data_IF_295480001856
#
_entry.id   IF_295480001856
#
_cell.length_a   1.000
_cell.length_b   1.000
_cell.length_c   1.000
_cell.angle_alpha   90.00
_cell.angle_beta   90.00
_cell.angle_gamma   90.00
#
_symmetry.space_group_name_H-M   'P 1'
#
loop_
_entity.id
_entity.type
_entity.pdbx_description
1 polymer ?
#
# COMPACT_ATOMS: atom_id res chain seq x y z
N UNK A 1 -34.58 -9.49 -0.09
CA UNK A 1 -33.64 -9.22 -1.23
C UNK A 1 -32.06 -8.95 -0.34
N UNK A 2 -31.25 -9.77 -0.60
CA UNK A 2 -30.08 -9.32 -0.01
C UNK A 2 -29.13 -7.79 -0.62
N UNK A 3 -28.77 -7.15 0.54
CA UNK A 3 -28.23 -5.88 -0.09
C UNK A 3 -26.35 -6.54 -0.18
N UNK A 4 -25.90 -5.68 -1.35
CA UNK A 4 -23.84 -6.19 -1.27
C UNK A 4 -23.19 -5.24 -1.23
N UNK A 5 -22.68 -5.15 -0.26
CA UNK A 5 -21.68 -3.93 0.19
C UNK A 5 -20.64 -3.96 -0.60
N UNK A 6 -20.60 -2.60 -1.48
CA UNK A 6 -19.23 -2.58 -2.05
C UNK A 6 -17.91 -2.99 -1.58
N UNK A 7 -17.31 -3.44 -2.24
CA UNK A 7 -15.52 -4.21 -1.58
C UNK A 7 -14.22 -3.37 -2.04
N UNK A 8 -14.51 -2.59 -2.98
CA UNK A 8 -12.84 -1.75 -3.77
C UNK A 8 -12.20 -2.58 -3.39
N UNK A 9 -12.24 -3.60 -3.92
CA UNK A 9 -10.57 -4.79 -3.82
C UNK A 9 -10.51 -4.78 -5.54
N UNK A 10 -9.17 -4.56 -5.35
CA UNK A 10 -8.63 -4.60 -7.14
C UNK A 10 -7.32 -5.13 -7.66
N UNK A 11 -7.39 -5.96 -8.35
CA UNK A 11 -5.66 -6.32 -8.48
C UNK A 11 -4.86 -5.17 -8.91
N UNK A 12 -3.72 -5.40 -9.05
CA UNK A 12 -2.74 -3.97 -9.12
C UNK A 12 -1.37 -4.43 -9.37
N UNK A 13 -0.86 -3.91 -9.86
CA UNK A 13 0.76 -4.18 -10.44
C UNK A 13 1.36 -2.91 -9.79
N UNK A 14 2.42 -3.12 -9.18
CA UNK A 14 3.40 -2.33 -8.62
C UNK A 14 4.03 -1.72 -9.54
N UNK A 15 4.75 -0.67 -9.67
CA UNK A 15 5.11 0.14 -10.79
C UNK A 15 6.11 1.26 -9.78
N UNK A 16 6.12 1.64 -8.43
CA UNK A 16 7.17 2.36 -7.66
C UNK A 16 6.82 1.79 -6.54
N UNK A 17 8.00 1.55 -5.06
CA UNK A 17 7.81 1.69 -4.32
C UNK A 17 8.69 3.06 -3.67
N UNK A 18 7.46 3.74 -3.48
CA UNK A 18 7.99 5.75 -3.14
C UNK A 18 8.62 5.31 -1.77
N UNK A 19 8.31 4.76 -0.35
CA UNK A 19 8.34 4.90 0.51
C UNK A 19 8.18 3.74 1.39
N UNK A 20 8.17 3.24 3.04
CA UNK A 20 8.00 2.02 3.46
C UNK A 20 6.43 2.18 3.66
N UNK A 21 5.53 3.15 3.26
CA UNK A 21 4.13 3.00 3.63
C UNK A 21 3.55 3.80 2.52
N UNK A 22 4.01 3.87 0.95
CA UNK A 22 3.81 4.51 0.05
C UNK A 22 4.45 3.81 -1.25
N UNK A 23 3.30 3.17 -2.30
CA UNK A 23 3.32 2.67 -3.24
C UNK A 23 2.67 3.34 -4.75
N UNK A 24 3.22 3.01 -5.74
CA UNK A 24 2.62 3.61 -6.74
C UNK A 24 1.94 2.44 -7.59
N UNK A 25 0.72 2.43 -7.82
CA UNK A 25 0.16 1.10 -8.57
C UNK A 25 -0.64 1.50 -9.73
N UNK A 26 -0.63 0.26 -10.78
CA UNK A 26 -1.51 0.17 -12.24
C UNK A 26 -2.79 -0.79 -11.23
N UNK A 27 -3.82 -0.05 -11.63
CA UNK A 27 -4.59 -0.66 -11.04
C UNK A 27 -5.90 -1.26 -11.85
N UNK A 28 -6.28 -2.12 -11.76
CA UNK A 28 -7.04 -3.08 -12.70
C UNK A 28 -9.00 -2.62 -12.15
N UNK A 29 -9.37 -1.85 -12.90
CA UNK A 29 -10.52 -1.32 -11.98
C UNK A 29 -11.59 -2.08 -12.97
N UNK A 30 -11.58 -3.38 -13.80
CA UNK A 30 -12.36 -3.75 -14.45
C UNK A 30 -12.74 -3.11 -15.50
N UNK A 31 -13.64 -3.36 -16.89
CA UNK A 31 -13.97 -3.11 -17.97
C UNK A 31 -13.17 -1.95 -18.63
N UNK A 32 -12.29 -2.70 -18.46
CA UNK A 32 -10.53 -3.00 -19.38
C UNK A 32 -10.44 -1.35 -19.08
N UNK A 33 -10.28 -0.41 -17.41
CA UNK A 33 -9.65 0.36 -17.35
C UNK A 33 -8.65 0.15 -16.40
N UNK A 34 -7.69 0.96 -16.51
CA UNK A 34 -6.13 0.97 -15.99
C UNK A 34 -6.33 2.29 -14.98
N UNK A 35 -5.89 2.56 -14.04
CA UNK A 35 -5.80 3.82 -13.12
C UNK A 35 -4.54 3.17 -12.57
N UNK A 36 -3.43 4.77 -12.73
CA UNK A 36 -2.30 4.96 -12.06
C UNK A 36 -2.72 5.39 -10.99
N UNK A 37 -2.55 4.82 -9.56
CA UNK A 37 -2.99 5.39 -8.22
C UNK A 37 -1.50 5.65 -7.27
N UNK A 38 -1.43 6.21 -6.71
CA UNK A 38 -0.21 6.23 -5.58
C UNK A 38 -1.43 6.17 -4.23
N UNK A 39 -0.91 5.23 -3.71
CA UNK A 39 -1.76 4.24 -2.64
C UNK A 39 -0.72 4.61 -1.12
N UNK A 40 -1.33 5.40 0.07
CA UNK A 40 -0.54 5.78 1.33
C UNK A 40 -1.51 4.25 2.01
N UNK A 41 -0.36 3.50 2.81
CA UNK A 41 -0.90 2.02 3.35
C UNK A 41 -1.36 2.68 4.83
N UNK A 42 -2.95 2.07 5.09
CA UNK A 42 -3.55 2.63 5.93
C UNK A 42 -3.39 1.92 7.55
N UNK A 43 -3.52 2.40 8.74
CA UNK A 43 -3.22 1.99 10.00
C UNK A 43 -2.08 2.25 9.83
N UNK A 44 -0.64 2.00 8.95
CA UNK A 44 0.58 2.54 9.57
C UNK A 44 1.29 3.36 8.90
N UNK A 45 2.27 4.12 10.18
CA UNK A 45 2.67 4.86 9.75
C UNK A 45 4.92 4.57 9.56
N UNK A 46 5.31 4.32 8.82
CA UNK A 46 6.53 3.84 7.95
C UNK A 46 7.72 5.15 8.85
N UNK A 47 8.46 4.48 9.16
CA UNK A 47 9.90 6.04 9.32
C UNK A 47 10.63 6.46 8.56
N UNK A 48 10.16 7.87 8.72
CA UNK A 48 10.97 8.41 7.54
C UNK A 48 11.81 7.90 6.81
N UNK A 49 12.37 8.37 5.92
CA UNK A 49 13.73 8.38 4.73
C UNK A 49 14.40 9.44 5.05
N UNK A 50 14.43 10.38 5.86
CA UNK A 50 15.17 11.23 5.90
C UNK A 50 15.38 11.84 7.58
N UNK A 51 16.37 12.44 7.82
CA UNK A 51 16.53 13.61 9.16
C UNK A 51 16.74 12.05 10.07
N UNK A 52 16.76 11.77 11.21
CA UNK A 52 17.16 10.96 12.48
C UNK A 52 16.11 9.69 12.21
N UNK A 53 15.16 9.31 11.27
CA UNK A 53 14.98 8.10 11.45
C UNK A 53 15.43 7.64 9.90
N UNK A 54 15.89 7.95 8.99
CA UNK A 54 16.60 7.93 8.05
C UNK A 54 16.97 6.53 7.65
N UNK A 55 17.89 5.70 8.48
CA UNK A 55 18.44 4.32 8.37
C UNK A 55 16.95 3.34 8.52
N UNK A 56 16.19 3.45 9.76
CA UNK A 56 15.08 3.12 9.29
C UNK A 56 14.16 2.61 8.58
N UNK A 57 13.65 4.49 7.81
CA UNK A 57 13.07 4.62 6.90
C UNK A 57 13.46 3.90 5.52
N UNK A 58 14.89 3.79 5.71
CA UNK A 58 15.77 2.98 4.36
C UNK A 58 14.93 1.34 4.45
N UNK A 59 15.17 1.11 5.10
CA UNK A 59 15.30 -0.46 5.92
C UNK A 59 13.35 -0.92 5.63
N UNK A 60 13.15 -0.16 6.50
CA UNK A 60 11.10 0.13 5.65
C UNK A 60 10.92 0.03 4.25
N UNK A 61 11.51 0.69 3.47
CA UNK A 61 11.75 0.74 2.30
C UNK A 61 11.86 -0.29 1.64
N UNK A 62 13.31 -0.69 1.56
CA UNK A 62 13.95 -1.83 1.34
C UNK A 62 13.27 -3.59 1.53
N UNK A 63 12.50 -3.29 2.62
CA UNK A 63 11.71 -4.53 3.39
C UNK A 63 10.56 -4.79 2.44
N UNK A 64 9.88 -3.42 1.79
CA UNK A 64 8.41 -3.52 0.86
C UNK A 64 9.38 -3.68 -0.48
N UNK A 65 10.14 -2.97 -1.05
CA UNK A 65 10.78 -3.10 -2.37
C UNK A 65 11.10 -4.88 -2.42
N UNK A 66 11.33 -5.48 -1.19
CA UNK A 66 12.24 -6.51 -1.34
C UNK A 66 10.65 -7.90 -1.74
N UNK A 67 9.81 -7.48 -0.83
CA UNK A 67 8.16 -8.13 -1.13
C UNK A 67 7.60 -7.81 -2.32
N UNK A 68 7.86 -7.01 -2.84
CA UNK A 68 6.77 -6.43 -3.88
C UNK A 68 7.61 -5.16 -5.29
N UNK A 69 8.88 -5.97 -5.40
CA UNK A 69 9.51 -4.49 -6.47
C UNK A 69 8.40 -4.63 -7.32
N UNK A 70 8.78 -3.37 -8.30
CA UNK A 70 8.17 -3.52 -9.11
C UNK A 70 7.81 -4.07 -10.42
N UNK A 71 7.19 -4.01 -11.07
CA UNK A 71 5.93 -5.48 -11.70
C UNK A 71 5.79 -6.58 -11.02
N UNK A 72 5.56 -6.34 -9.47
CA UNK A 72 4.70 -7.75 -8.24
C UNK A 72 3.04 -7.35 -8.95
N UNK A 73 2.43 -8.40 -8.54
CA UNK A 73 1.15 -8.10 -8.87
C UNK A 73 0.65 -8.12 -7.98
N UNK A 74 -0.32 -7.36 -6.94
CA UNK A 74 -0.76 -7.37 -5.57
C UNK A 74 -2.38 -6.89 -5.33
N UNK A 75 -3.11 -7.40 -4.58
CA UNK A 75 -4.78 -6.87 -4.11
C UNK A 75 -4.57 -6.25 -3.62
N UNK A 76 -5.01 -4.73 -3.66
CA UNK A 76 -5.23 -3.56 -2.76
C UNK A 76 -7.03 -3.51 -2.51
N UNK A 77 -7.12 -3.04 -1.43
CA UNK A 77 -8.28 -2.87 -0.89
C UNK A 77 -8.39 -1.83 -0.58
N UNK A 78 -9.38 -0.68 -1.08
CA UNK A 78 -9.30 0.82 -0.44
C UNK A 78 -10.39 1.33 0.15
N UNK A 79 -10.43 2.54 0.48
CA UNK A 79 -11.42 3.13 1.02
C UNK A 79 -12.59 3.90 -0.54
N UNK A 80 -13.75 4.32 -0.17
CA UNK A 80 -14.16 5.03 -1.71
C UNK A 80 -13.53 6.56 -2.05
N UNK A 81 -13.09 7.23 -1.50
CA UNK A 81 -12.65 8.09 -1.11
C UNK A 81 -11.21 8.67 -0.74
N UNK A 82 -10.52 9.74 -1.54
CA UNK A 82 -9.47 10.18 -1.25
C UNK A 82 -9.03 10.05 0.25
N UNK A 83 -7.71 9.68 0.95
CA UNK A 83 -7.63 10.26 2.29
C UNK A 83 -6.71 11.45 1.56
N UNK A 84 -5.98 12.24 2.95
CA UNK A 84 -5.08 13.65 2.63
C UNK A 84 -4.43 13.57 2.08
N UNK A 85 -4.05 14.92 1.64
CA UNK A 85 -3.13 14.76 -0.09
C UNK A 85 -3.34 14.61 -1.13
N UNK A 86 -4.74 13.95 -1.08
CA UNK A 86 -4.77 13.46 -2.69
C UNK A 86 -4.79 12.13 -2.89
N UNK A 87 -3.98 11.16 -2.18
CA UNK A 87 -3.83 9.82 -1.69
C UNK A 87 -4.86 8.98 -1.46
N UNK A 88 -5.22 7.64 -2.13
CA UNK A 88 -5.68 6.78 -1.19
C UNK A 88 -5.07 5.91 -0.40
N UNK A 89 -5.77 5.75 0.78
CA UNK A 89 -5.15 4.74 1.88
C UNK A 89 -5.67 3.68 1.10
N UNK A 90 -4.92 2.47 1.75
CA UNK A 90 -5.37 0.62 1.43
C UNK A 90 -4.29 0.13 1.66
N UNK A 91 -4.95 -1.14 2.15
CA UNK A 91 -4.36 -2.50 2.40
C UNK A 91 -3.80 -3.08 1.07
N UNK A 92 -2.62 -3.64 1.01
CA UNK A 92 -2.14 -4.29 -0.04
C UNK A 92 -1.79 -5.73 0.71
N UNK A 93 -2.05 -6.87 -0.29
CA UNK A 93 -1.99 -7.73 0.15
C UNK A 93 -1.29 -8.69 -1.58
N UNK A 94 -0.18 -9.41 -0.48
CA UNK A 94 0.56 -10.30 -1.53
C UNK A 94 0.92 -11.74 -0.53
N UNK A 95 0.99 -12.66 -1.63
CA UNK A 95 0.71 -14.19 -1.06
C UNK A 95 -0.08 -14.19 0.37
N UNK A 96 -1.62 -13.58 0.01
CA UNK A 96 -2.46 -14.19 1.17
C UNK A 96 -2.49 -13.38 2.22
N UNK A 97 -1.00 -12.26 2.67
CA UNK A 97 -0.98 -11.64 3.81
C UNK A 97 -1.04 -10.19 3.18
N UNK A 98 -1.45 -9.08 4.39
CA UNK A 98 -1.55 -8.33 4.18
C UNK A 98 -0.03 -7.41 4.71
N UNK A 99 0.79 -6.27 3.45
CA UNK A 99 2.05 -5.87 4.11
C UNK A 99 1.60 -4.66 5.07
N UNK A 100 0.88 -4.50 5.52
CA UNK A 100 0.51 -3.44 6.48
C UNK A 100 0.52 -3.98 8.00
N UNK A 101 0.01 -5.06 7.96
CA UNK A 101 0.65 -5.82 8.82
C UNK A 101 2.17 -6.19 8.86
N UNK A 102 2.38 -6.83 8.14
CA UNK A 102 3.63 -7.41 8.08
C UNK A 102 4.64 -6.08 8.49
N UNK A 103 4.55 -4.79 8.03
CA UNK A 103 5.37 -3.57 8.26
C UNK A 103 5.36 -3.43 9.67
N UNK A 104 4.07 -3.47 10.37
CA UNK A 104 3.96 -3.09 12.19
C UNK A 104 4.77 -4.77 12.86
N UNK A 105 4.74 -6.14 12.10
CA UNK A 105 5.19 -7.36 13.02
C UNK A 105 6.61 -7.11 12.97
N UNK A 106 7.15 -6.23 11.95
CA UNK A 106 8.73 -6.41 11.57
C UNK A 106 9.20 -5.26 12.61
N UNK A 107 8.60 -4.29 12.82
CA UNK A 107 8.83 -3.30 13.18
C UNK A 107 9.34 -1.46 12.37
N UNK A 108 8.67 -2.27 11.25
CA UNK A 108 9.14 -0.86 10.22
C UNK A 108 8.44 0.19 10.25
N UNK A 109 7.31 -0.02 11.00
CA UNK A 109 6.36 0.90 11.26
C UNK A 109 5.56 0.62 12.48
N UNK A 110 5.18 2.26 12.63
CA UNK A 110 4.12 1.69 14.15
C UNK A 110 2.66 2.81 13.29
N UNK A 111 1.32 1.89 14.63
CA UNK A 111 0.43 1.85 14.21
C UNK A 111 -0.17 3.58 14.16
N UNK A 112 -0.58 4.13 12.78
CA UNK A 112 -0.85 5.45 12.18
C UNK A 112 -2.76 5.41 13.03
N UNK A 113 -2.91 6.41 14.07
CA UNK A 113 -4.01 6.45 14.54
C UNK A 113 -4.62 7.56 13.60
#
# INVERSE_FOLDING_TARGET
MKEIEPQYIYKATVTKVVDGDTVDLLVDCGFNIIRKERIRFYGVDAWETRGEERERGLKAKEFVLNLIPPGTEVVVRTGKERGKFGRYLGEIFFGGRSLNDMLLEEGHAEVYK
#
